data_IF_213203613398
#
_entry.id   IF_213203613398
#
_cell.length_a   1.000
_cell.length_b   1.000
_cell.length_c   1.000
_cell.angle_alpha   90.00
_cell.angle_beta   90.00
_cell.angle_gamma   90.00
#
_symmetry.space_group_name_H-M   'P 1'
#
loop_
_entity.id
_entity.type
_entity.pdbx_description
1 polymer ?
#
# COMPACT_ATOMS: atom_id res chain seq x y z
N UNK A 1 80.37 45.20 -9.03
CA UNK A 1 80.20 45.90 -9.83
C UNK A 1 78.97 45.01 -10.91
N UNK A 2 78.17 45.59 -11.48
CA UNK A 2 76.75 44.66 -12.11
C UNK A 2 77.33 44.27 -13.39
N UNK A 3 77.17 43.48 -14.07
CA UNK A 3 75.99 43.58 -15.48
C UNK A 3 75.93 41.99 -15.82
N UNK A 4 74.20 41.33 -15.28
CA UNK A 4 73.60 40.40 -16.02
C UNK A 4 73.79 40.61 -17.39
N UNK A 5 73.88 40.22 -18.55
CA UNK A 5 73.26 39.77 -19.71
C UNK A 5 72.82 38.27 -20.38
N UNK A 6 71.42 37.95 -20.38
CA UNK A 6 70.89 36.89 -21.31
C UNK A 6 71.16 36.75 -22.92
N UNK A 7 71.21 36.62 -23.47
CA UNK A 7 70.96 36.52 -25.04
C UNK A 7 70.55 34.79 -25.21
N UNK A 8 69.42 34.90 -25.93
CA UNK A 8 68.80 33.43 -26.49
C UNK A 8 69.29 33.37 -28.07
N UNK A 9 69.00 31.80 -28.45
CA UNK A 9 68.61 31.49 -29.75
C UNK A 9 70.36 30.39 -30.17
N UNK A 10 70.16 29.26 -30.15
CA UNK A 10 69.39 28.63 -31.41
C UNK A 10 69.08 26.98 -30.83
N UNK A 11 68.28 26.65 -31.27
CA UNK A 11 67.75 25.05 -31.58
C UNK A 11 68.11 24.13 -32.08
N UNK A 12 68.91 23.20 -31.85
CA UNK A 12 68.83 21.68 -32.41
C UNK A 12 68.53 20.98 -32.23
N UNK A 13 67.45 20.39 -32.76
CA UNK A 13 66.83 18.93 -32.61
C UNK A 13 67.45 17.64 -32.96
N UNK A 14 67.66 17.11 -31.80
CA UNK A 14 68.18 15.59 -31.66
C UNK A 14 67.02 14.46 -31.25
N UNK A 15 66.26 14.00 -32.23
CA UNK A 15 65.52 12.50 -31.79
C UNK A 15 66.15 11.60 -31.12
N UNK A 16 65.65 11.60 -29.72
CA UNK A 16 65.81 10.70 -28.54
C UNK A 16 64.60 9.25 -28.71
N UNK A 17 65.16 7.90 -28.87
CA UNK A 17 64.44 7.41 -28.94
C UNK A 17 63.95 7.14 -27.41
N UNK A 18 62.33 7.74 -26.77
CA UNK A 18 62.02 7.02 -25.68
C UNK A 18 61.64 5.69 -25.20
N UNK A 19 62.65 5.00 -24.81
CA UNK A 19 61.86 3.40 -23.67
C UNK A 19 60.51 4.50 -22.71
N UNK A 20 59.41 4.25 -23.06
CA UNK A 20 58.66 4.15 -21.96
C UNK A 20 58.95 3.06 -20.89
N UNK A 21 59.34 3.17 -19.82
CA UNK A 21 59.39 2.89 -18.44
C UNK A 21 58.12 3.29 -17.95
N UNK A 22 56.96 2.53 -17.59
CA UNK A 22 56.12 3.32 -16.62
C UNK A 22 56.70 2.43 -15.13
N UNK A 23 56.94 4.26 -14.84
CA UNK A 23 57.00 4.15 -13.40
C UNK A 23 56.24 3.92 -12.37
N UNK A 24 56.21 2.98 -11.58
CA UNK A 24 55.42 2.68 -10.46
C UNK A 24 55.38 3.56 -9.27
N UNK A 25 55.38 4.62 -9.21
CA UNK A 25 55.41 5.92 -8.62
C UNK A 25 54.18 6.91 -7.94
N UNK A 26 53.11 6.28 -8.17
CA UNK A 26 52.00 7.17 -7.83
C UNK A 26 51.44 6.34 -6.58
N UNK A 27 51.61 5.11 -5.86
CA UNK A 27 50.90 4.72 -5.04
C UNK A 27 52.18 5.29 -3.33
N UNK A 28 52.31 6.29 -2.81
CA UNK A 28 52.92 6.39 -1.59
C UNK A 28 52.46 5.49 -0.69
N UNK A 29 53.07 5.07 0.32
CA UNK A 29 53.02 4.15 1.77
C UNK A 29 52.77 5.80 2.55
N UNK A 30 51.72 6.29 3.20
CA UNK A 30 51.73 6.68 4.08
C UNK A 30 51.43 6.27 5.55
N UNK A 31 52.13 6.66 6.41
CA UNK A 31 52.06 5.88 8.27
C UNK A 31 51.03 6.22 8.30
N UNK A 32 50.29 5.93 9.78
CA UNK A 32 49.05 5.88 10.38
C UNK A 32 49.07 7.39 10.58
N UNK A 33 50.35 7.80 11.28
CA UNK A 33 50.39 9.76 11.41
C UNK A 33 50.15 10.31 10.33
N UNK A 34 50.22 10.07 9.01
CA UNK A 34 50.47 11.22 8.22
C UNK A 34 48.87 10.67 7.42
N UNK A 35 48.46 9.16 7.71
CA UNK A 35 46.69 9.35 7.33
C UNK A 35 46.05 10.44 8.44
N UNK A 36 46.63 10.28 9.42
CA UNK A 36 45.91 10.75 10.45
C UNK A 36 45.82 12.69 10.58
N UNK A 37 46.74 12.76 9.49
CA UNK A 37 47.08 14.43 9.57
C UNK A 37 46.18 14.63 7.89
N UNK A 38 45.95 13.94 6.78
CA UNK A 38 45.23 14.25 5.98
C UNK A 38 43.41 14.26 6.50
N UNK A 39 43.26 15.51 7.54
CA UNK A 39 41.77 15.73 7.57
C UNK A 39 40.91 15.65 6.40
N UNK A 40 40.65 14.97 5.82
CA UNK A 40 39.86 14.89 5.27
C UNK A 40 38.35 14.43 5.22
N UNK A 41 37.04 14.89 5.23
CA UNK A 41 36.16 13.86 5.56
C UNK A 41 36.24 13.20 4.85
N UNK A 42 36.24 11.87 5.12
CA UNK A 42 36.63 10.51 4.23
C UNK A 42 34.96 10.03 3.30
N UNK A 43 35.24 10.72 2.46
CA UNK A 43 33.88 10.56 1.56
C UNK A 43 33.59 9.01 1.73
N UNK A 44 34.30 8.15 1.87
CA UNK A 44 33.26 6.46 1.90
C UNK A 44 34.60 6.34 3.92
N UNK A 45 33.29 5.71 4.59
CA UNK A 45 33.43 5.60 5.93
C UNK A 45 32.90 3.74 6.14
N UNK A 46 33.96 2.97 6.84
CA UNK A 46 33.67 1.40 6.95
C UNK A 46 33.61 1.65 8.41
N UNK A 47 32.39 0.98 8.81
CA UNK A 47 31.91 0.60 10.43
C UNK A 47 31.82 -0.72 10.47
N UNK A 48 32.66 -1.24 11.69
CA UNK A 48 32.32 -2.69 11.52
C UNK A 48 31.17 -3.25 13.02
N UNK A 49 30.25 -3.87 13.07
CA UNK A 49 29.71 -4.19 14.13
C UNK A 49 30.13 -5.54 14.73
N UNK A 50 30.82 -5.91 15.64
CA UNK A 50 30.67 -7.13 16.16
C UNK A 50 29.63 -7.62 16.82
N UNK A 51 29.46 -9.09 16.40
CA UNK A 51 28.14 -10.21 16.68
C UNK A 51 28.14 -10.00 17.91
N UNK A 52 28.88 -9.78 19.35
CA UNK A 52 28.10 -9.40 20.29
C UNK A 52 27.07 -8.36 20.85
N UNK A 53 27.42 -7.09 19.83
CA UNK A 53 26.64 -6.10 19.80
C UNK A 53 25.42 -5.65 18.71
N UNK A 54 24.95 -6.80 17.70
CA UNK A 54 24.70 -7.56 16.81
C UNK A 54 22.90 -7.24 18.02
N UNK A 55 21.85 -7.76 16.98
CA UNK A 55 20.71 -8.27 17.45
C UNK A 55 20.51 -9.76 18.41
N UNK A 56 20.31 -9.97 19.04
CA UNK A 56 19.99 -11.25 19.53
C UNK A 56 20.57 -12.27 18.63
N UNK A 57 19.39 -12.75 17.99
CA UNK A 57 19.25 -13.80 16.75
C UNK A 57 20.99 -13.63 16.16
N UNK A 58 21.72 -12.71 15.47
CA UNK A 58 22.67 -12.57 15.29
C UNK A 58 23.50 -13.06 15.41
N UNK A 59 23.86 -12.39 17.03
CA UNK A 59 24.94 -12.65 18.41
C UNK A 59 24.73 -14.40 18.45
N UNK A 60 23.72 -15.10 18.93
CA UNK A 60 23.77 -16.27 18.81
C UNK A 60 24.22 -17.32 17.61
N UNK A 61 24.55 -16.66 16.74
CA UNK A 61 25.12 -17.24 15.57
C UNK A 61 26.02 -16.63 14.77
N UNK A 62 26.81 -15.91 15.75
CA UNK A 62 28.01 -15.08 15.65
C UNK A 62 28.40 -14.70 14.31
N UNK A 63 27.00 -13.69 13.79
CA UNK A 63 26.96 -12.57 12.34
C UNK A 63 27.20 -11.63 13.20
N UNK A 64 28.48 -10.72 12.75
CA UNK A 64 28.38 -9.43 12.65
C UNK A 64 28.62 -8.84 11.59
N UNK A 65 28.51 -7.36 10.85
CA UNK A 65 28.07 -6.54 10.03
C UNK A 65 29.26 -5.56 9.67
N UNK A 66 29.83 -5.38 8.17
CA UNK A 66 30.49 -4.65 7.96
C UNK A 66 29.59 -3.06 6.83
N UNK A 67 29.51 -2.46 7.40
CA UNK A 67 28.86 -0.92 6.93
C UNK A 67 30.20 -0.15 6.11
N UNK A 68 29.81 -0.41 4.97
CA UNK A 68 30.95 0.45 4.02
C UNK A 68 29.56 1.98 3.46
N UNK A 69 29.96 2.99 3.96
CA UNK A 69 28.75 4.48 3.80
C UNK A 69 29.47 5.20 3.09
N UNK A 70 28.78 5.62 2.44
CA UNK A 70 29.69 7.32 1.63
C UNK A 70 28.63 8.04 2.19
N UNK A 71 29.80 9.50 2.39
CA UNK A 71 29.02 10.92 3.30
C UNK A 71 28.92 11.42 1.95
N UNK A 72 27.99 11.07 1.07
CA UNK A 72 27.36 12.03 0.18
C UNK A 72 26.06 12.17 0.18
N UNK A 73 25.14 12.77 -1.39
CA UNK A 73 24.36 12.86 -1.61
C UNK A 73 24.33 12.06 -3.09
N UNK A 74 23.59 10.90 -3.02
CA UNK A 74 23.42 10.40 -4.59
C UNK A 74 21.78 10.84 -5.41
N UNK A 75 21.82 11.22 -6.10
CA UNK A 75 20.66 11.65 -7.24
C UNK A 75 20.85 10.92 -8.47
N UNK A 76 19.66 9.99 -8.28
CA UNK A 76 19.19 8.66 -9.22
C UNK A 76 17.95 8.74 -10.20
N UNK A 77 17.34 8.91 -11.21
CA UNK A 77 16.43 8.99 -11.59
C UNK A 77 16.58 7.81 -12.96
N UNK A 78 16.02 7.09 -12.61
CA UNK A 78 15.93 5.11 -12.95
C UNK A 78 14.40 4.98 -14.05
N UNK A 79 14.28 4.23 -15.62
CA UNK A 79 13.23 4.03 -15.57
C UNK A 79 14.05 1.85 -15.82
N UNK A 80 12.98 1.03 -15.37
CA UNK A 80 13.56 0.11 -15.77
C UNK A 80 12.42 -0.85 -15.89
N UNK A 81 11.88 -1.22 -16.46
CA UNK A 81 11.24 -2.07 -17.39
C UNK A 81 10.49 -3.29 -16.82
N UNK A 82 11.49 -4.04 -16.42
CA UNK A 82 11.46 -5.17 -15.69
C UNK A 82 12.31 -5.46 -14.69
N UNK A 83 11.82 -5.13 -12.85
CA UNK A 83 12.84 -5.65 -12.27
C UNK A 83 12.45 -6.99 -11.44
N UNK A 84 13.42 -8.06 -12.04
CA UNK A 84 13.02 -9.41 -11.51
C UNK A 84 14.18 -9.77 -10.60
N UNK A 85 13.96 -9.97 -9.55
CA UNK A 85 14.93 -10.34 -8.72
C UNK A 85 14.41 -11.77 -7.64
N UNK A 86 15.67 -13.06 -7.54
CA UNK A 86 15.31 -13.78 -7.12
C UNK A 86 14.25 -15.06 -7.74
N UNK A 87 14.28 -15.05 -9.15
CA UNK A 87 13.50 -15.97 -9.88
C UNK A 87 14.50 -17.32 -9.96
N UNK A 88 13.43 -18.17 -10.11
CA UNK A 88 13.41 -19.35 -10.03
C UNK A 88 14.39 -19.89 -9.17
N UNK A 89 15.10 -21.08 -9.33
CA UNK A 89 16.46 -21.98 -8.86
C UNK A 89 15.52 -22.49 -7.61
N UNK A 90 16.03 -21.73 -6.13
CA UNK A 90 15.10 -22.45 -4.83
C UNK A 90 14.16 -21.42 -4.64
N UNK A 91 13.20 -21.12 -5.35
CA UNK A 91 12.39 -20.02 -5.14
C UNK A 91 11.36 -20.98 -6.65
N UNK A 92 11.69 -21.77 -7.49
CA UNK A 92 11.00 -22.72 -8.55
C UNK A 92 10.57 -21.58 -9.60
N UNK A 93 9.75 -22.64 -10.18
CA UNK A 93 9.21 -22.41 -11.63
C UNK A 93 8.18 -21.30 -11.64
N UNK A 94 8.70 -19.95 -12.28
CA UNK A 94 7.65 -18.53 -12.06
C UNK A 94 7.49 -17.99 -10.66
N UNK A 95 8.09 -18.61 -9.55
CA UNK A 95 8.62 -18.03 -8.55
C UNK A 95 10.20 -16.96 -8.69
N UNK A 96 9.25 -15.59 -8.54
CA UNK A 96 10.53 -14.40 -8.47
C UNK A 96 10.47 -13.70 -7.01
N UNK A 97 11.13 -13.29 -6.32
CA UNK A 97 11.18 -12.68 -4.80
C UNK A 97 10.39 -11.05 -4.84
N UNK A 98 11.12 -10.79 -5.76
CA UNK A 98 10.79 -9.43 -6.67
C UNK A 98 10.55 -9.49 -8.08
N UNK A 99 8.78 -8.98 -8.26
CA UNK A 99 8.93 -8.78 -10.19
C UNK A 99 7.64 -7.74 -9.99
N UNK A 100 8.32 -6.97 -10.72
CA UNK A 100 7.90 -5.53 -10.55
C UNK A 100 7.84 -5.35 -12.20
N UNK A 101 6.77 -4.79 -12.78
CA UNK A 101 7.09 -4.50 -14.27
C UNK A 101 7.01 -2.57 -14.33
N UNK A 102 7.68 -1.89 -15.43
CA UNK A 102 7.69 -0.48 -15.61
C UNK A 102 7.76 0.16 -14.29
N UNK A 103 8.76 -0.35 -13.19
CA UNK A 103 9.36 0.48 -12.52
C UNK A 103 10.05 1.89 -12.75
N UNK A 104 9.96 2.77 -11.82
CA UNK A 104 10.19 4.42 -12.28
C UNK A 104 10.59 5.04 -11.13
N UNK A 105 11.77 5.50 -10.80
CA UNK A 105 12.71 6.30 -9.83
C UNK A 105 12.82 7.79 -10.28
N UNK A 106 12.21 8.74 -9.37
CA UNK A 106 12.21 10.15 -10.06
C UNK A 106 12.28 11.15 -8.92
N UNK A 107 12.56 12.17 -9.15
CA UNK A 107 11.90 13.23 -7.77
C UNK A 107 10.61 13.13 -7.76
N UNK A 108 10.23 14.32 -6.82
CA UNK A 108 9.11 14.59 -6.25
C UNK A 108 7.85 15.37 -7.42
N UNK A 109 8.06 15.44 -8.14
CA UNK A 109 7.31 16.02 -9.53
C UNK A 109 5.77 15.51 -10.19
N UNK A 110 4.75 16.06 -10.27
CA UNK A 110 3.78 15.30 -10.59
C UNK A 110 3.43 15.86 -12.37
N UNK A 111 4.24 16.47 -12.57
CA UNK A 111 4.40 16.66 -14.21
C UNK A 111 5.47 15.55 -15.01
N UNK A 112 5.33 15.05 -16.03
CA UNK A 112 6.37 14.74 -16.93
C UNK A 112 7.76 15.62 -16.79
N UNK A 113 7.11 16.41 -17.33
CA UNK A 113 9.11 17.57 -17.90
C UNK A 113 9.35 17.75 -16.28
N UNK A 114 9.00 17.51 -14.99
CA UNK A 114 9.04 17.65 -13.82
C UNK A 114 9.85 16.65 -13.69
N UNK A 115 9.54 15.27 -13.36
CA UNK A 115 9.69 14.19 -13.31
C UNK A 115 11.39 13.35 -14.03
N UNK A 116 11.49 13.93 -15.36
CA UNK A 116 12.72 13.62 -16.37
C UNK A 116 13.33 14.61 -16.04
N UNK A 117 13.06 16.14 -15.34
CA UNK A 117 14.10 16.52 -14.47
C UNK A 117 14.45 16.93 -13.37
N UNK A 118 13.83 15.41 -12.58
CA UNK A 118 14.32 15.68 -11.43
C UNK A 118 14.93 14.47 -10.97
N UNK A 119 15.52 13.89 -10.45
CA UNK A 119 16.44 12.82 -9.85
C UNK A 119 15.68 12.53 -8.08
N UNK A 120 15.74 11.39 -7.92
CA UNK A 120 15.57 11.21 -6.27
C UNK A 120 16.70 11.04 -5.85
N UNK A 121 16.50 12.22 -4.31
CA UNK A 121 17.88 11.62 -3.77
C UNK A 121 17.81 10.95 -2.51
N UNK A 122 19.18 10.33 -2.60
CA UNK A 122 19.62 9.50 -1.73
C UNK A 122 20.81 10.08 -0.65
N UNK A 123 20.39 10.18 -0.02
CA UNK A 123 21.10 10.70 1.47
C UNK A 123 22.38 9.50 2.52
N UNK A 124 23.36 9.76 2.04
CA UNK A 124 24.22 9.09 3.10
C UNK A 124 23.96 7.35 2.80
N UNK A 125 24.44 7.13 1.59
CA UNK A 125 24.12 5.67 0.73
C UNK A 125 24.98 4.87 1.47
N UNK A 126 25.04 3.15 1.83
CA UNK A 126 25.71 2.43 2.20
C UNK A 126 25.66 0.86 1.95
N UNK A 127 26.55 0.16 1.74
CA UNK A 127 26.54 -1.11 1.31
C UNK A 127 26.80 -1.92 3.00
N UNK A 128 26.47 -2.97 3.58
CA UNK A 128 26.05 -3.19 4.31
C UNK A 128 26.42 -4.59 4.24
N UNK A 129 27.90 -5.56 4.93
CA UNK A 129 27.86 -7.05 4.30
C UNK A 129 27.25 -8.07 6.04
N UNK A 130 26.51 -8.80 5.95
CA UNK A 130 26.61 -9.95 7.28
C UNK A 130 27.45 -10.87 7.04
N UNK A 131 28.45 -11.20 8.47
CA UNK A 131 29.69 -12.06 8.02
C UNK A 131 29.08 -12.63 9.19
N UNK A 132 29.16 -14.21 9.36
CA UNK A 132 29.41 -15.23 10.00
C UNK A 132 30.62 -15.63 10.30
N UNK A 133 30.92 -15.39 12.05
CA UNK A 133 32.65 -15.96 12.49
C UNK A 133 33.42 -15.03 11.81
N UNK A 134 33.38 -13.62 12.08
CA UNK A 134 34.23 -12.81 11.28
C UNK A 134 35.62 -12.80 12.02
N UNK A 135 35.88 -13.48 13.14
CA UNK A 135 36.79 -13.39 13.83
C UNK A 135 37.91 -14.56 13.48
N UNK A 136 37.24 -15.87 12.52
CA UNK A 136 37.95 -17.01 11.93
C UNK A 136 37.93 -17.60 10.94
N UNK A 137 38.88 -16.81 10.07
CA UNK A 137 39.38 -17.26 8.67
C UNK A 137 39.08 -18.48 8.24
N UNK A 138 38.74 -19.10 8.82
CA UNK A 138 38.75 -20.99 7.86
C UNK A 138 37.05 -21.41 8.33
N UNK A 139 36.35 -20.28 8.81
CA UNK A 139 35.15 -20.56 8.96
C UNK A 139 34.37 -19.27 8.44
N UNK A 140 35.15 -18.24 8.10
CA UNK A 140 34.32 -16.77 7.82
C UNK A 140 33.38 -17.00 6.83
N UNK A 141 32.08 -16.45 6.86
CA UNK A 141 30.79 -16.88 5.80
C UNK A 141 30.13 -15.51 5.48
N UNK A 142 30.21 -15.08 4.02
CA UNK A 142 28.91 -14.17 4.20
C UNK A 142 27.67 -14.63 4.05
N UNK A 143 26.83 -13.94 4.74
CA UNK A 143 25.40 -14.38 4.94
C UNK A 143 24.29 -13.77 4.02
N UNK A 144 24.67 -12.56 3.45
CA UNK A 144 23.95 -11.97 2.84
C UNK A 144 24.61 -10.25 2.70
N UNK A 145 24.08 -9.36 2.26
CA UNK A 145 24.37 -8.04 1.93
C UNK A 145 23.01 -7.21 1.38
N UNK A 146 23.11 -6.16 2.28
CA UNK A 146 21.83 -5.27 1.99
C UNK A 146 22.27 -3.93 1.38
N UNK A 147 21.66 -3.20 0.27
CA UNK A 147 21.69 -1.48 0.13
C UNK A 147 21.48 -0.93 0.45
N UNK A 148 21.73 0.14 0.95
CA UNK A 148 20.09 1.17 1.47
C UNK A 148 20.76 2.55 1.41
N UNK A 149 20.05 3.04 2.27
CA UNK A 149 20.30 4.67 2.22
C UNK A 149 19.76 5.40 3.73
N UNK A 150 20.29 6.28 4.07
CA UNK A 150 19.38 6.44 5.41
C UNK A 150 18.68 7.48 5.12
N UNK A 151 18.45 8.30 3.74
CA UNK A 151 16.89 8.57 3.71
C UNK A 151 17.18 8.71 2.03
N UNK A 152 15.68 8.09 1.36
CA UNK A 152 15.91 8.70 -0.04
C UNK A 152 14.18 9.00 -0.56
N UNK A 153 14.44 10.22 -0.77
CA UNK A 153 13.58 11.87 -1.03
C UNK A 153 13.52 11.12 -2.75
N UNK A 154 12.02 10.99 -3.31
CA UNK A 154 11.74 10.80 -4.32
C UNK A 154 10.29 10.46 -4.65
N UNK A 155 9.86 9.81 -5.78
CA UNK A 155 8.59 9.23 -6.28
C UNK A 155 8.98 7.85 -6.98
N UNK A 156 8.52 6.97 -6.34
CA UNK A 156 8.53 5.24 -6.91
C UNK A 156 7.20 4.88 -8.13
N UNK A 157 7.06 4.91 -9.31
CA UNK A 157 6.53 4.59 -9.86
C UNK A 157 6.12 3.66 -10.29
N UNK A 158 5.07 2.44 -9.99
CA UNK A 158 4.94 0.90 -10.73
C UNK A 158 3.86 1.18 -12.01
N UNK A 159 4.31 0.20 -13.05
CA UNK A 159 3.17 -0.06 -13.89
C UNK A 159 3.42 1.20 -15.02
N UNK A 160 2.56 0.74 -16.06
CA UNK A 160 2.36 2.16 -17.17
C UNK A 160 1.37 3.17 -16.70
N UNK A 161 -0.05 2.92 -16.37
CA UNK A 161 -1.24 3.51 -15.68
C UNK A 161 -2.08 2.92 -14.84
N UNK A 162 -2.74 3.76 -13.85
CA UNK A 162 -4.17 3.51 -12.48
C UNK A 162 -5.26 3.14 -13.53
N UNK A 163 -5.37 1.73 -14.01
CA UNK A 163 -6.63 1.02 -14.69
C UNK A 163 -7.37 0.15 -13.64
N UNK A 164 -8.36 -0.13 -14.08
CA UNK A 164 -9.12 -1.79 -13.29
C UNK A 164 -8.26 -2.80 -13.76
N UNK A 165 -7.30 -3.21 -14.12
CA UNK A 165 -6.48 -4.00 -14.23
C UNK A 165 -5.00 -4.19 -13.66
N UNK A 166 -4.74 -4.92 -12.66
CA UNK A 166 -3.68 -4.72 -11.91
C UNK A 166 -2.28 -4.53 -12.84
N UNK A 167 -1.35 -3.68 -13.31
CA UNK A 167 0.07 -3.94 -13.91
C UNK A 167 1.36 -3.50 -13.08
N UNK A 168 1.26 -2.76 -11.73
CA UNK A 168 1.94 -2.65 -10.69
C UNK A 168 3.13 -4.09 -10.40
N UNK A 169 2.72 -4.10 -9.44
CA UNK A 169 4.09 -5.17 -8.51
C UNK A 169 3.14 -6.50 -8.55
N UNK A 170 4.01 -7.37 -9.17
CA UNK A 170 3.49 -9.24 -9.40
C UNK A 170 3.79 -9.94 -7.98
N UNK A 171 5.07 -9.59 -7.26
CA UNK A 171 5.05 -10.33 -6.63
C UNK A 171 6.38 -9.26 -5.48
N UNK A 172 6.45 -9.42 -4.30
CA UNK A 172 7.38 -8.84 -3.20
C UNK A 172 7.38 -9.60 -2.14
N UNK A 173 8.95 -9.44 -1.87
CA UNK A 173 9.59 -10.48 -0.73
C UNK A 173 9.74 -8.90 0.25
N UNK A 174 9.12 -8.76 1.31
CA UNK A 174 9.56 -7.70 1.30
C UNK A 174 8.93 -7.13 2.72
N UNK A 175 9.23 -5.72 3.09
CA UNK A 175 8.69 -4.81 4.45
C UNK A 175 8.22 -3.99 4.13
N UNK A 176 6.94 -3.20 4.37
CA UNK A 176 6.28 -1.83 4.00
C UNK A 176 5.44 -1.61 5.28
N UNK A 177 5.24 -0.30 5.44
CA UNK A 177 4.37 -0.15 6.58
C UNK A 177 3.57 0.86 5.83
N UNK A 178 1.92 0.88 5.52
CA UNK A 178 1.69 1.52 5.20
C UNK A 178 0.73 2.59 6.19
N UNK A 179 0.78 3.78 6.51
CA UNK A 179 0.25 4.92 7.30
C UNK A 179 -1.29 5.09 7.36
N UNK A 180 -2.10 5.14 8.60
CA UNK A 180 -3.28 5.26 8.92
C UNK A 180 -3.55 6.60 7.66
N UNK A 181 -4.85 5.66 6.96
CA UNK A 181 -5.39 6.98 5.97
C UNK A 181 -7.13 6.50 6.12
N UNK A 182 -7.53 8.06 5.57
CA UNK A 182 -9.34 8.42 5.65
C UNK A 182 -9.34 8.32 4.33
N UNK A 183 -10.81 8.13 3.52
CA UNK A 183 -11.70 8.20 2.25
C UNK A 183 -12.36 8.35 2.17
N UNK A 184 -13.04 8.24 1.26
CA UNK A 184 -14.87 8.89 0.99
C UNK A 184 -15.31 7.71 -0.40
N UNK A 185 -15.68 6.93 -0.55
CA UNK A 185 -16.66 5.94 -0.73
C UNK A 185 -17.62 6.37 -1.43
N UNK A 186 -18.31 5.93 -2.41
CA UNK A 186 -19.75 5.86 -3.06
C UNK A 186 -20.29 4.27 -3.20
N UNK A 187 -21.56 3.81 -2.45
CA UNK A 187 -21.93 2.46 -2.82
C UNK A 187 -22.98 2.68 -4.13
N UNK A 188 -22.89 0.86 -4.83
CA UNK A 188 -23.37 1.34 -6.33
C UNK A 188 -24.64 1.51 -5.81
N UNK A 189 -25.75 2.01 -6.64
CA UNK A 189 -27.35 2.13 -6.27
C UNK A 189 -27.97 0.63 -6.71
N UNK A 190 -28.80 -0.50 -6.13
CA UNK A 190 -28.96 -1.68 -6.43
C UNK A 190 -30.16 -2.02 -5.70
N UNK A 191 -31.16 -3.10 -6.27
CA UNK A 191 -32.02 -3.57 -5.80
C UNK A 191 -31.70 -4.54 -4.79
N UNK A 192 -32.94 -4.76 -3.60
CA UNK A 192 -32.76 -5.73 -2.24
C UNK A 192 -34.14 -6.42 -2.79
N UNK A 193 -33.70 -7.79 -2.83
CA UNK A 193 -35.43 -8.54 -2.99
C UNK A 193 -34.60 -10.06 -2.03
N UNK A 194 -35.58 -10.66 -1.43
CA UNK A 194 -35.73 -11.72 -0.55
C UNK A 194 -35.02 -12.79 -1.43
N UNK A 195 -34.60 -13.35 -2.57
CA UNK A 195 -33.96 -14.22 -2.64
C UNK A 195 -32.22 -13.58 -2.71
N UNK A 196 -31.75 -12.12 -2.67
CA UNK A 196 -30.44 -11.72 -2.68
C UNK A 196 -29.91 -12.24 -1.26
N UNK A 197 -31.13 -12.64 -0.18
CA UNK A 197 -31.06 -12.73 1.15
C UNK A 197 -31.64 -13.76 1.02
N UNK A 198 -30.92 -15.25 0.99
CA UNK A 198 -31.37 -16.10 1.30
C UNK A 198 -33.17 -16.31 1.57
N UNK A 199 -34.06 -16.06 1.29
CA UNK A 199 -35.48 -15.76 1.90
C UNK A 199 -35.61 -15.43 3.00
N UNK A 200 -34.22 -14.60 3.76
CA UNK A 200 -34.29 -13.61 4.80
C UNK A 200 -35.77 -13.04 4.49
N UNK A 201 -36.49 -13.05 5.79
CA UNK A 201 -38.27 -12.28 5.97
C UNK A 201 -37.58 -10.77 6.39
N UNK A 202 -38.24 -9.72 6.13
CA UNK A 202 -38.83 -8.69 6.75
C UNK A 202 -39.74 -8.72 7.60
N UNK A 203 -39.56 -8.55 9.01
CA UNK A 203 -40.69 -7.96 10.19
C UNK A 203 -40.72 -6.57 10.50
N UNK A 204 -41.76 -6.22 10.88
CA UNK A 204 -41.88 -5.27 11.51
C UNK A 204 -43.63 -4.87 12.33
N UNK A 205 -43.65 -3.66 12.84
CA UNK A 205 -45.35 -3.37 13.43
C UNK A 205 -45.72 -2.10 12.43
N UNK A 206 -47.28 -2.13 12.52
CA UNK A 206 -47.50 -0.80 11.61
C UNK A 206 -48.74 -0.56 12.67
N UNK A 207 -49.14 0.75 12.31
CA UNK A 207 -50.29 1.27 13.48
C UNK A 207 -51.51 2.21 12.46
N UNK A 208 -52.49 1.35 13.17
CA UNK A 208 -53.48 2.30 12.51
C UNK A 208 -54.52 2.21 14.12
N UNK A 209 -55.87 1.75 13.58
CA UNK A 209 -56.60 1.56 15.07
C UNK A 209 -55.97 0.68 15.99
N UNK A 210 -55.04 -0.71 15.55
CA UNK A 210 -54.11 -0.48 16.22
C UNK A 210 -53.21 -1.48 16.41
N UNK A 211 -52.11 -1.97 16.62
CA UNK A 211 -50.75 -2.12 16.28
C UNK A 211 -50.47 -3.79 15.56
N UNK A 212 -50.55 -3.57 14.55
CA UNK A 212 -50.34 -5.37 14.03
C UNK A 212 -48.84 -5.34 13.50
N UNK A 213 -48.76 -6.79 13.84
CA UNK A 213 -47.26 -7.54 13.05
C UNK A 213 -47.50 -7.82 11.93
N UNK A 214 -46.64 -7.36 10.98
CA UNK A 214 -46.22 -8.08 9.58
C UNK A 214 -44.81 -9.02 9.60
N UNK A 215 -45.17 -9.41 8.90
CA UNK A 215 -43.90 -10.45 7.82
C UNK A 215 -44.35 -10.36 6.35
N UNK A 216 -43.05 -10.30 5.68
CA UNK A 216 -42.81 -10.38 4.11
C UNK A 216 -41.91 -11.06 3.99
N UNK A 217 -41.73 -12.03 2.85
CA UNK A 217 -40.65 -12.27 2.03
C UNK A 217 -41.11 -11.75 0.84
N UNK A 218 -41.85 -10.49 0.36
CA UNK A 218 -42.29 -10.30 -1.20
C UNK A 218 -41.79 -8.55 -0.77
N UNK A 219 -40.89 -8.47 -1.19
CA UNK A 219 -40.34 -7.51 -0.90
C UNK A 219 -39.21 -6.92 -1.91
N UNK A 220 -39.34 -5.72 -2.76
CA UNK A 220 -38.12 -5.18 -3.84
C UNK A 220 -38.09 -3.56 -3.57
N UNK A 221 -36.62 -3.59 -3.00
CA UNK A 221 -36.71 -2.31 -2.89
C UNK A 221 -35.45 -1.87 -3.24
N UNK A 222 -35.45 -0.62 -3.88
CA UNK A 222 -34.01 0.11 -4.34
C UNK A 222 -33.87 0.88 -3.51
N UNK A 223 -32.33 0.72 -3.45
CA UNK A 223 -31.83 1.38 -2.62
C UNK A 223 -30.43 2.11 -3.19
N UNK A 224 -30.41 3.58 -3.27
CA UNK A 224 -29.80 4.07 -3.71
C UNK A 224 -28.42 4.49 -3.09
N UNK A 225 -27.64 4.98 -4.17
CA UNK A 225 -26.21 5.30 -3.37
C UNK A 225 -25.89 6.21 -2.45
N UNK A 226 -25.49 5.89 -1.59
CA UNK A 226 -24.91 6.41 -0.58
C UNK A 226 -23.57 7.07 -0.73
N UNK A 227 -22.94 8.02 0.38
CA UNK A 227 -21.72 7.79 0.72
C UNK A 227 -21.38 7.06 1.60
N UNK A 228 -19.76 7.02 2.06
CA UNK A 228 -19.71 6.16 3.57
C UNK A 228 -18.08 6.81 3.23
N UNK A 229 -17.83 7.13 5.02
CA UNK A 229 -16.56 7.88 5.30
C UNK A 229 -15.55 6.59 5.56
N UNK A 230 -14.13 6.31 5.12
CA UNK A 230 -13.51 5.29 5.11
C UNK A 230 -12.49 5.84 6.61
N UNK A 231 -12.06 4.81 7.37
CA UNK A 231 -10.87 5.09 8.26
C UNK A 231 -10.26 2.94 7.76
N UNK A 232 -8.88 3.85 7.47
CA UNK A 232 -8.03 2.39 7.74
C UNK A 232 -6.83 2.61 8.24
N UNK A 233 -6.86 1.57 9.00
CA UNK A 233 -5.75 1.94 10.51
C UNK A 233 -4.03 1.52 9.76
N UNK A 234 -3.30 1.66 10.42
CA UNK A 234 -1.99 1.15 9.99
C UNK A 234 -1.50 0.23 9.85
N UNK A 235 -1.41 -0.25 8.34
CA UNK A 235 -0.98 -1.90 8.52
C UNK A 235 0.28 -1.97 8.04
N UNK A 236 1.01 -3.47 8.88
CA UNK A 236 2.37 -3.32 8.04
C UNK A 236 2.28 -4.57 7.25
N UNK A 237 2.68 -4.86 6.32
CA UNK A 237 3.00 -5.88 5.15
C UNK A 237 4.13 -6.27 5.14
N UNK A 238 4.27 -7.92 5.86
CA UNK A 238 5.65 -8.47 5.20
C UNK A 238 5.72 -9.88 4.93
N UNK A 239 6.43 -10.38 4.42
CA UNK A 239 6.10 -11.70 3.84
C UNK A 239 6.70 -11.80 2.71
N UNK A 240 7.14 -13.12 2.01
CA UNK A 240 7.80 -13.98 1.14
C UNK A 240 7.16 -13.99 -0.47
N UNK A 241 7.00 -13.14 -1.15
CA UNK A 241 6.31 -13.38 -2.34
C UNK A 241 4.67 -12.90 -2.46
N UNK A 242 4.63 -11.91 -1.48
CA UNK A 242 3.07 -11.26 -1.58
C UNK A 242 2.71 -10.88 -2.92
N UNK A 243 1.62 -10.99 -2.95
CA UNK A 243 0.83 -10.32 -4.02
C UNK A 243 -0.45 -9.27 -3.86
N UNK A 244 -1.07 -9.43 -2.62
CA UNK A 244 -1.65 -8.69 -1.88
C UNK A 244 -1.43 -7.98 -0.94
N UNK A 245 -1.99 -6.75 -0.02
CA UNK A 245 -1.97 -6.64 0.83
C UNK A 245 -3.52 -7.11 1.61
N UNK A 246 -3.52 -6.96 3.23
CA UNK A 246 -4.43 -7.19 3.87
C UNK A 246 -4.63 -6.00 4.93
N UNK A 247 -5.95 -5.03 4.00
CA UNK A 247 -5.56 -3.91 5.22
C UNK A 247 -7.48 -4.12 6.03
N UNK A 248 -7.09 -3.79 7.52
CA UNK A 248 -8.25 -3.55 8.43
C UNK A 248 -8.09 -1.97 7.99
N UNK A 249 -10.36 -1.44 7.96
CA UNK A 249 -11.13 -0.49 8.90
C UNK A 249 -12.32 -0.31 8.93
N UNK A 250 -12.85 0.45 8.89
CA UNK A 250 -14.38 0.86 8.73
C UNK A 250 -14.73 1.96 8.09
N UNK A 251 -16.23 1.72 7.84
CA UNK A 251 -16.80 3.25 7.24
C UNK A 251 -18.18 2.85 8.08
N UNK A 252 -17.82 5.11 7.97
CA UNK A 252 -19.46 5.24 8.50
C UNK A 252 -20.14 5.07 7.32
N UNK A 253 -21.46 4.79 7.48
CA UNK A 253 -22.40 4.63 6.48
C UNK A 253 -23.38 5.92 6.61
N UNK A 254 -23.56 6.61 5.18
CA UNK A 254 -24.46 8.18 5.06
C UNK A 254 -25.86 7.60 4.89
N UNK A 255 -26.27 8.30 5.55
CA UNK A 255 -27.87 7.95 4.83
C UNK A 255 -28.28 7.19 3.48
N UNK A 256 -28.84 5.97 3.80
CA UNK A 256 -29.37 5.45 3.08
C UNK A 256 -30.43 5.28 2.50
N UNK A 257 -30.89 6.27 1.52
CA UNK A 257 -32.31 6.23 1.13
C UNK A 257 -32.50 5.03 0.40
N UNK A 258 -34.18 4.71 0.67
CA UNK A 258 -34.46 3.39 -0.21
C UNK A 258 -36.40 3.64 -0.79
N UNK A 259 -36.50 3.06 -1.98
CA UNK A 259 -38.11 2.83 -2.23
C UNK A 259 -38.45 1.70 -2.51
N UNK A 260 -39.55 1.22 -2.66
CA UNK A 260 -40.14 -0.28 -3.23
C UNK A 260 -41.39 -0.67 -2.62
N UNK A 261 -41.69 -1.78 -3.53
CA UNK A 261 -42.69 -2.47 -3.07
C UNK A 261 -42.50 -3.53 -1.60
N UNK A 262 -43.41 -4.06 -0.91
CA UNK A 262 -43.30 -4.30 0.33
C UNK A 262 -45.19 -5.16 0.25
N UNK A 263 -45.04 -6.57 -0.20
CA UNK A 263 -46.38 -7.32 0.24
C UNK A 263 -46.51 -7.86 1.70
N UNK A 264 -46.71 -6.96 2.51
CA UNK A 264 -47.04 -7.51 4.25
C UNK A 264 -48.25 -8.04 4.33
N UNK A 265 -47.75 -9.41 4.81
CA UNK A 265 -48.68 -10.31 5.19
C UNK A 265 -49.15 -10.17 6.79
N UNK A 266 -50.58 -10.13 7.42
CA UNK A 266 -50.30 -9.53 8.69
C UNK A 266 -51.75 -10.07 8.79
N UNK A 267 -51.66 -11.15 9.80
CA UNK A 267 -52.62 -11.81 10.59
C UNK A 267 -53.77 -10.51 11.30
N UNK A 268 -54.64 -10.68 11.16
CA UNK A 268 -55.82 -10.36 11.89
C UNK A 268 -56.78 -11.21 12.47
N UNK A 269 -57.21 -11.28 13.69
CA UNK A 269 -58.39 -11.97 14.38
C UNK A 269 -59.49 -11.25 14.01
N UNK A 270 -60.97 -11.42 13.32
CA UNK A 270 -60.76 -13.44 13.27
C UNK A 270 -60.77 -13.52 12.15
N UNK A 271 -60.09 -12.49 10.98
CA UNK A 271 -60.89 -12.65 9.30
C UNK A 271 -59.29 -13.31 8.91
N UNK A 272 -58.50 -14.21 9.41
CA UNK A 272 -57.34 -14.62 8.96
C UNK A 272 -56.49 -13.42 8.06
N UNK A 273 -55.31 -14.10 7.49
CA UNK A 273 -53.81 -13.71 7.16
C UNK A 273 -54.49 -12.80 5.54
N UNK A 274 -54.06 -11.07 5.93
CA UNK A 274 -54.42 -10.51 4.86
C UNK A 274 -52.89 -10.13 4.15
N UNK A 275 -52.78 -10.17 3.22
CA UNK A 275 -51.67 -9.62 2.02
C UNK A 275 -51.78 -8.14 1.72
N UNK A 276 -51.06 -7.31 2.37
CA UNK A 276 -51.48 -5.58 1.69
C UNK A 276 -50.15 -4.92 1.01
N UNK A 277 -50.10 -4.87 -0.13
CA UNK A 277 -49.18 -4.15 -1.09
C UNK A 277 -49.08 -2.99 -0.36
N UNK A 278 -47.78 -2.35 0.07
CA UNK A 278 -47.10 -1.38 0.40
C UNK A 278 -46.09 -0.39 -0.56
N UNK A 279 -46.22 0.75 -0.66
CA UNK A 279 -44.98 1.47 -1.99
C UNK A 279 -44.07 1.94 -0.28
N UNK A 280 -43.11 1.25 -0.06
CA UNK A 280 -42.56 2.16 1.55
C UNK A 280 -41.40 3.26 0.51
N UNK A 281 -41.18 4.40 1.54
CA UNK A 281 -39.82 5.35 1.35
C UNK A 281 -39.52 5.00 2.45
N UNK A 282 -38.26 5.57 2.30
CA UNK A 282 -37.48 5.94 3.92
C UNK A 282 -35.98 5.69 3.48
N UNK A 283 -35.42 5.80 5.03
CA UNK A 283 -33.89 6.03 4.56
C UNK A 283 -33.20 5.32 6.11
N UNK A 284 -32.26 4.28 5.86
CA UNK A 284 -31.43 4.08 7.31
C UNK A 284 -30.52 4.31 7.48
N UNK A 285 -29.65 4.88 8.67
CA UNK A 285 -28.94 5.83 9.23
C UNK A 285 -28.12 4.80 10.48
N UNK A 286 -26.99 5.76 10.93
CA UNK A 286 -26.24 5.16 11.72
C UNK A 286 -25.33 3.80 11.47
N UNK A 287 -25.40 3.37 10.72
CA UNK A 287 -24.60 2.12 9.72
C UNK A 287 -23.37 2.04 9.75
N UNK A 288 -22.53 1.34 10.37
CA UNK A 288 -20.83 0.93 9.73
C UNK A 288 -20.32 -0.25 9.67
N UNK A 289 -19.31 -0.29 9.25
CA UNK A 289 -18.80 -1.74 8.31
C UNK A 289 -17.52 -1.50 8.50
N UNK A 290 -17.27 -3.06 8.90
CA UNK A 290 -15.96 -3.17 9.44
C UNK A 290 -15.54 -3.83 7.47
N UNK A 291 -14.14 -3.21 7.45
CA UNK A 291 -13.62 -3.82 6.10
C UNK A 291 -12.61 -4.61 6.34
N UNK A 292 -12.66 -5.44 5.74
CA UNK A 292 -11.52 -6.35 5.10
C UNK A 292 -11.42 -6.18 4.08
N UNK A 293 -10.24 -5.17 3.43
CA UNK A 293 -9.34 -5.11 2.08
C UNK A 293 -8.52 -5.77 2.00
N UNK A 294 -8.85 -6.99 0.41
CA UNK A 294 -7.59 -7.71 0.17
C UNK A 294 -7.24 -7.21 -1.12
N UNK A 295 -6.31 -6.10 -1.42
CA UNK A 295 -6.23 -4.83 -2.35
C UNK A 295 -5.08 -6.02 -2.98
N UNK A 296 -4.59 -6.31 -4.71
CA UNK A 296 -3.58 -6.61 -4.73
C UNK A 296 -2.69 -5.46 -5.17
N UNK A 297 -1.11 -6.47 -4.84
CA UNK A 297 -0.10 -4.98 -4.99
C UNK A 297 0.37 -5.02 -5.88
N UNK A 298 -0.24 -5.24 -7.37
CA UNK A 298 -0.38 -4.72 -8.70
C UNK A 298 -1.41 -3.56 -9.18
N UNK A 299 -2.09 -2.91 -8.29
CA UNK A 299 -2.66 -1.81 -7.94
C UNK A 299 -2.40 -0.63 -7.84
N UNK A 300 -0.48 -0.77 -6.73
CA UNK A 300 0.41 0.12 -6.45
C UNK A 300 1.07 0.75 -7.25
N UNK A 301 0.88 2.14 -7.72
CA UNK A 301 1.41 2.62 -8.98
C UNK A 301 2.18 3.90 -8.20
N UNK A 302 2.12 4.54 -7.64
CA UNK A 302 2.54 5.75 -6.93
C UNK A 302 2.74 5.50 -5.39
N UNK A 303 4.14 5.64 -5.00
CA UNK A 303 4.73 5.31 -3.80
C UNK A 303 5.52 7.06 -3.51
N UNK A 304 5.31 7.74 -2.69
CA UNK A 304 6.13 8.75 -2.34
C UNK A 304 7.24 8.62 -1.56
N UNK A 305 8.00 8.47 -1.57
CA UNK A 305 9.19 8.23 -0.59
C UNK A 305 10.01 9.55 0.07
N UNK A 306 10.35 9.18 1.20
CA UNK A 306 11.09 10.07 2.34
C UNK A 306 11.80 9.32 3.77
N UNK A 307 12.04 7.94 2.91
CA UNK A 307 12.27 7.40 4.17
C UNK A 307 13.67 6.55 3.99
N UNK A 308 14.28 5.75 4.91
CA UNK A 308 14.89 4.82 4.95
C UNK A 308 14.37 3.57 3.97
N UNK A 309 14.90 3.00 2.71
CA UNK A 309 14.96 2.34 1.79
C UNK A 309 15.81 1.28 1.89
N UNK A 310 15.46 -0.34 1.82
CA UNK A 310 16.44 -1.27 1.78
C UNK A 310 16.21 -2.55 0.51
N UNK A 311 17.58 -2.17 0.07
CA UNK A 311 17.30 -3.81 -0.73
C UNK A 311 18.13 -4.92 -0.65
N UNK A 312 18.24 -5.93 -0.25
CA UNK A 312 19.08 -7.13 0.39
C UNK A 312 18.53 -8.70 -0.19
N UNK A 313 19.99 -9.23 -0.44
CA UNK A 313 20.03 -10.38 -0.51
C UNK A 313 20.59 -11.37 0.81
N UNK A 314 20.12 -12.61 0.92
CA UNK A 314 20.98 -13.00 2.13
C UNK A 314 20.68 -14.83 2.06
N UNK A 315 21.39 -15.76 2.71
CA UNK A 315 21.15 -17.07 2.50
C UNK A 315 20.39 -17.90 3.71
N UNK A 316 19.76 -16.45 4.63
CA UNK A 316 18.89 -17.28 5.86
C UNK A 316 18.74 -16.16 6.11
N UNK A 317 17.69 -16.13 6.89
CA UNK A 317 17.31 -15.20 7.66
C UNK A 317 18.33 -14.44 8.88
N UNK A 318 17.78 -13.00 7.96
CA UNK A 318 19.27 -12.02 8.88
C UNK A 318 18.34 -10.44 8.99
N UNK A 319 18.94 -10.37 10.53
CA UNK A 319 18.12 -9.27 11.10
C UNK A 319 19.25 -7.83 10.97
N UNK A 320 18.65 -7.15 10.06
CA UNK A 320 19.98 -6.33 9.74
C UNK A 320 20.11 -5.37 10.67
N UNK A 321 20.80 -4.14 10.74
CA UNK A 321 21.05 -3.24 11.89
C UNK A 321 19.74 -2.18 11.75
N UNK A 322 18.97 -1.76 12.37
CA UNK A 322 17.82 -0.94 12.19
C UNK A 322 17.01 -1.06 11.91
N UNK A 323 16.76 -2.38 11.30
CA UNK A 323 15.20 -2.84 10.36
C UNK A 323 14.09 -3.72 11.14
N UNK A 324 13.33 -3.15 11.35
CA UNK A 324 11.70 -3.68 12.28
C UNK A 324 11.75 -5.07 12.00
N UNK A 325 11.64 -5.63 11.02
CA UNK A 325 11.76 -7.33 10.80
C UNK A 325 13.10 -7.78 10.17
N UNK A 326 13.17 -9.30 10.26
CA UNK A 326 14.09 -9.61 10.07
C UNK A 326 13.77 -9.72 8.55
N UNK A 327 14.95 -9.49 7.70
CA UNK A 327 14.50 -9.95 5.96
C UNK A 327 15.19 -11.29 5.85
N UNK A 328 13.92 -11.92 5.24
CA UNK A 328 13.78 -13.36 4.79
C UNK A 328 14.81 -14.00 4.03
N UNK A 329 15.41 -15.33 4.16
CA UNK A 329 15.99 -15.52 3.07
C UNK A 329 15.94 -15.42 1.80
N UNK A 330 16.37 -15.03 0.34
CA UNK A 330 16.58 -14.84 -0.83
C UNK A 330 16.72 -13.09 -0.83
N UNK A 331 15.76 -12.55 -1.91
CA UNK A 331 15.69 -10.98 -2.25
C UNK A 331 15.07 -10.65 -1.08
N UNK A 332 15.21 -9.31 -0.98
CA UNK A 332 13.87 -8.48 0.54
C UNK A 332 14.25 -6.75 0.27
N UNK A 333 12.82 -6.68 -0.18
CA UNK A 333 12.91 -4.97 -0.28
C UNK A 333 12.31 -4.87 1.39
N UNK A 334 12.91 -3.73 1.88
CA UNK A 334 12.40 -3.07 2.89
C UNK A 334 12.28 -1.31 2.78
N UNK A 335 10.76 -0.97 3.63
CA UNK A 335 10.65 0.38 3.54
C UNK A 335 9.96 0.45 5.34
N UNK A 336 10.97 0.92 5.68
CA UNK A 336 10.87 0.93 7.34
C UNK A 336 9.74 2.03 7.76
N UNK A 337 9.96 3.23 7.55
CA UNK A 337 8.67 4.08 7.86
C UNK A 337 7.43 4.17 6.91
N UNK A 338 6.24 4.33 7.72
CA UNK A 338 5.03 4.38 7.24
C UNK A 338 5.34 5.18 6.17
N UNK A 339 4.39 4.57 5.00
CA UNK A 339 3.94 5.18 3.77
C UNK A 339 2.39 5.90 3.26
N UNK A 340 3.12 7.15 3.20
CA UNK A 340 1.61 7.16 2.76
C UNK A 340 1.05 7.05 1.41
N UNK A 341 -0.42 6.58 1.29
CA UNK A 341 -1.03 6.30 -0.38
C UNK A 341 -2.14 7.03 -0.30
N UNK A 342 -1.98 8.06 -0.16
CA UNK A 342 -2.99 9.12 0.24
C UNK A 342 -4.33 8.70 0.52
N UNK A 343 -5.14 9.49 0.25
CA UNK A 343 -6.60 9.17 0.23
C UNK A 343 -7.54 8.03 -0.53
N UNK A 344 -7.89 6.99 0.09
CA UNK A 344 -8.93 5.83 -0.40
C UNK A 344 -10.00 6.19 -0.78
N UNK A 345 -10.43 6.90 -1.95
CA UNK A 345 -11.25 7.38 -2.73
C UNK A 345 -10.96 6.08 -3.94
N UNK A 346 -12.20 4.84 -3.84
CA UNK A 346 -12.50 4.56 -5.31
C UNK A 346 -12.76 4.80 -6.46
N UNK A 347 -12.55 4.79 -7.54
CA UNK A 347 -12.70 5.62 -8.77
C UNK A 347 -14.02 4.88 -8.96
N UNK A 348 -14.23 3.66 -8.75
CA UNK A 348 -15.93 2.90 -8.93
C UNK A 348 -16.85 2.75 -7.93
N UNK A 349 -18.22 2.78 -8.12
CA UNK A 349 -19.03 2.47 -6.61
C UNK A 349 -18.77 1.42 -6.21
N UNK A 350 -18.57 1.11 -5.46
CA UNK A 350 -18.28 0.09 -4.44
C UNK A 350 -19.80 -0.66 -4.42
N UNK A 351 -19.52 -2.30 -4.79
CA UNK A 351 -21.01 -3.17 -4.76
C UNK A 351 -21.47 -3.23 -3.82
N UNK A 352 -22.60 -3.53 -2.95
CA UNK A 352 -22.92 -3.80 -1.93
C UNK A 352 -22.70 -5.43 -2.13
N UNK A 353 -22.56 -6.58 -1.70
CA UNK A 353 -22.55 -7.71 -1.89
C UNK A 353 -23.78 -8.24 -1.37
N UNK A 354 -24.64 -9.35 -1.74
CA UNK A 354 -25.62 -9.88 -1.12
C UNK A 354 -25.38 -10.04 0.55
N UNK A 355 -24.49 -10.74 0.84
CA UNK A 355 -23.55 -10.91 2.21
C UNK A 355 -23.83 -10.08 2.95
N UNK A 356 -23.38 -8.93 2.78
CA UNK A 356 -23.37 -7.34 3.09
C UNK A 356 -25.27 -6.84 3.50
N UNK A 357 -25.86 -6.94 2.54
CA UNK A 357 -27.47 -7.23 2.64
C UNK A 357 -28.31 -7.90 3.62
N UNK A 358 -27.85 -9.08 3.81
CA UNK A 358 -28.07 -10.58 4.50
C UNK A 358 -27.81 -9.49 5.85
N UNK A 359 -26.83 -9.70 6.24
CA UNK A 359 -26.85 -8.93 7.80
C UNK A 359 -27.46 -7.88 8.19
N UNK A 360 -28.19 -6.76 7.41
CA UNK A 360 -28.93 -5.73 7.67
C UNK A 360 -30.21 -6.20 7.94
N UNK A 361 -30.90 -7.53 7.30
CA UNK A 361 -32.58 -7.76 7.83
C UNK A 361 -33.23 -7.81 8.86
N UNK A 362 -32.14 -8.30 10.38
CA UNK A 362 -32.14 -8.86 11.25
C UNK A 362 -32.43 -7.54 11.99
N UNK A 363 -31.32 -6.65 11.96
CA UNK A 363 -31.50 -5.25 12.19
C UNK A 363 -33.05 -4.69 11.90
N UNK A 364 -32.69 -4.65 10.70
CA UNK A 364 -34.21 -3.95 10.43
C UNK A 364 -35.46 -4.50 11.00
N UNK A 365 -35.48 -5.62 10.75
CA UNK A 365 -36.60 -6.00 11.50
C UNK A 365 -36.93 -5.66 12.76
N UNK A 366 -35.82 -6.14 13.84
CA UNK A 366 -36.20 -5.35 15.03
C UNK A 366 -36.30 -4.34 15.34
N UNK A 367 -35.56 -3.15 14.09
CA UNK A 367 -36.03 -1.69 14.70
C UNK A 367 -37.54 -1.40 14.32
N UNK A 368 -38.10 -2.12 13.33
CA UNK A 368 -39.36 -1.50 12.71
C UNK A 368 -40.55 -2.27 13.65
N UNK A 369 -40.14 -3.65 14.21
CA UNK A 369 -41.26 -4.26 15.31
C UNK A 369 -40.75 -3.20 16.71
N UNK A 370 -39.92 -2.38 17.03
CA UNK A 370 -39.72 -1.45 18.20
C UNK A 370 -40.04 -0.09 18.06
N UNK A 371 -40.42 0.40 16.39
CA UNK A 371 -40.44 2.05 16.58
C UNK A 371 -41.72 1.72 15.35
N UNK A 372 -43.34 1.23 15.51
CA UNK A 372 -44.43 0.86 14.41
C UNK A 372 -44.77 2.19 13.46
N UNK A 373 -44.51 1.74 12.37
CA UNK A 373 -44.87 2.52 11.00
C UNK A 373 -46.02 2.87 11.36
N UNK A 374 -46.49 4.34 11.33
CA UNK A 374 -47.74 4.97 11.20
C UNK A 374 -48.49 5.15 10.02
N UNK A 375 -49.72 4.49 9.42
CA UNK A 375 -50.17 4.21 8.82
C UNK A 375 -51.51 5.38 8.86
N UNK A 376 -51.33 6.63 8.41
CA UNK A 376 -52.32 7.83 9.10
C UNK A 376 -54.32 7.41 8.62
N UNK A 377 -54.81 6.47 8.97
CA UNK A 377 -55.85 6.62 8.90
C UNK A 377 -56.54 5.43 9.75
N UNK A 378 -58.27 5.30 9.46
CA UNK A 378 -58.78 4.12 10.91
C UNK A 378 -58.84 3.20 9.95
N UNK A 379 -57.54 2.61 9.09
CA UNK A 379 -57.74 1.24 8.79
C UNK A 379 -56.65 0.85 8.27
N UNK A 380 -56.11 -0.78 8.76
CA UNK A 380 -54.67 -0.57 7.96
C UNK A 380 -54.24 -0.75 6.15
N UNK A 381 -56.08 -0.36 5.50
CA UNK A 381 -55.65 -0.30 4.30
C UNK A 381 -55.14 1.21 3.66
N UNK A 382 -54.76 2.17 4.58
CA UNK A 382 -54.21 3.02 4.36
C UNK A 382 -52.83 3.23 4.19
N UNK A 383 -52.09 2.57 4.35
CA UNK A 383 -51.01 1.81 3.96
C UNK A 383 -50.57 1.70 2.17
N UNK A 384 -51.45 0.99 1.48
CA UNK A 384 -51.94 1.33 0.54
C UNK A 384 -51.25 2.16 -0.98
N UNK A 385 -51.72 2.92 -0.30
CA UNK A 385 -51.18 4.57 -0.91
C UNK A 385 -49.92 4.86 -0.96
N UNK A 386 -49.47 4.43 -0.19
CA UNK A 386 -47.44 4.66 -0.03
C UNK A 386 -46.89 4.93 1.40
N UNK A 387 -45.93 4.26 2.10
CA UNK A 387 -45.73 4.74 3.31
C UNK A 387 -44.31 5.71 3.28
N UNK A 388 -44.34 6.98 4.03
CA UNK A 388 -42.83 7.06 4.55
C UNK A 388 -42.66 6.27 5.77
N UNK A 389 -41.54 5.40 5.53
CA UNK A 389 -41.44 5.17 7.23
C UNK A 389 -40.20 6.27 7.68
N UNK A 390 -40.33 6.36 8.95
CA UNK A 390 -39.01 7.62 9.60
C UNK A 390 -37.73 6.80 9.46
N UNK A 391 -37.02 7.87 9.57
CA UNK A 391 -35.49 7.51 9.55
C UNK A 391 -34.89 6.24 10.43
N UNK A 392 -34.59 4.88 9.91
CA UNK A 392 -34.36 3.59 10.62
C UNK A 392 -33.36 4.01 10.99
N UNK A 393 -33.00 3.77 12.03
CA UNK A 393 -31.07 3.99 12.84
C UNK A 393 -30.81 2.89 13.62
N UNK A 394 -29.94 2.39 12.81
CA UNK A 394 -29.32 1.14 12.96
C UNK A 394 -28.02 1.82 13.81
N UNK A 395 -27.90 2.74 14.47
CA UNK A 395 -26.74 2.81 15.28
C UNK A 395 -26.13 1.67 16.41
N UNK A 396 -24.95 1.41 16.18
CA UNK A 396 -24.15 0.46 16.81
C UNK A 396 -24.45 -1.04 16.41
N UNK A 397 -25.03 -0.96 15.27
CA UNK A 397 -24.75 -2.08 14.12
C UNK A 397 -23.76 -2.13 13.45
N UNK A 398 -23.18 -2.96 13.21
CA UNK A 398 -21.76 -3.02 12.28
C UNK A 398 -21.93 -4.41 11.26
N UNK A 399 -21.79 -4.15 10.10
CA UNK A 399 -21.94 -5.27 8.98
C UNK A 399 -20.42 -5.17 8.28
N UNK A 400 -19.95 -6.76 8.03
CA UNK A 400 -18.96 -7.30 7.46
C UNK A 400 -19.10 -6.57 6.06
N UNK A 401 -18.22 -6.17 5.80
CA UNK A 401 -17.78 -5.61 4.39
C UNK A 401 -16.59 -5.92 3.14
N UNK A 402 -16.25 -6.64 3.34
CA UNK A 402 -14.89 -7.39 2.25
C UNK A 402 -15.13 -6.49 0.98
N UNK A 403 -13.51 -5.92 1.00
CA UNK A 403 -13.63 -4.99 -0.39
C UNK A 403 -12.00 -6.16 -0.82
N UNK A 404 -12.20 -5.92 -2.34
CA UNK A 404 -11.02 -6.33 -3.09
C UNK A 404 -10.70 -5.29 -4.04
N UNK A 405 -9.59 -5.10 -4.58
CA UNK A 405 -9.07 -5.35 -6.18
C UNK A 405 -9.62 -3.78 -6.20
N UNK A 406 -9.64 -2.47 -5.37
CA UNK A 406 -9.65 -1.15 -5.21
C UNK A 406 -9.12 -0.39 -6.37
N UNK A 407 -9.83 0.32 -7.56
CA UNK A 407 -8.60 0.91 -7.89
C UNK A 407 -8.83 2.55 -7.25
N UNK A 408 -8.14 2.97 -6.86
CA UNK A 408 -7.63 4.12 -6.00
C UNK A 408 -7.36 4.93 -7.07
N UNK A 409 -8.10 6.57 -6.65
CA UNK A 409 -7.98 7.62 -7.32
C UNK A 409 -6.76 8.19 -7.43
N UNK A 410 -5.63 7.98 -6.02
CA UNK A 410 -5.02 8.92 -5.87
C UNK A 410 -3.27 7.86 -6.45
N UNK A 411 -3.77 6.62 -7.05
CA UNK A 411 -2.40 6.32 -7.44
C UNK A 411 -2.63 6.73 -9.18
N UNK A 412 -3.29 7.36 -9.56
CA UNK A 412 -2.74 7.96 -10.81
C UNK A 412 -0.90 9.02 -10.85
N UNK A 413 -0.35 9.03 -11.54
CA UNK A 413 1.21 9.45 -11.99
C UNK A 413 1.22 9.89 -13.59
N UNK A 414 2.35 10.84 -13.27
CA UNK A 414 2.33 11.21 -15.09
C UNK A 414 4.16 10.28 -14.90
N UNK A 415 4.14 9.96 -16.48
CA UNK A 415 5.18 8.97 -16.54
C UNK A 415 6.36 10.20 -16.80
N UNK A 416 7.75 8.93 -16.23
CA UNK A 416 8.81 9.67 -16.53
C UNK A 416 9.64 9.66 -17.47
N UNK A 417 8.89 10.06 -18.74
CA UNK A 417 9.45 10.03 -19.75
C UNK A 417 9.37 11.25 -20.68
N UNK A 418 9.84 11.46 -21.57
CA UNK A 418 10.33 12.91 -22.61
C UNK A 418 8.63 12.51 -23.39
N UNK A 419 8.21 13.77 -24.25
CA UNK A 419 6.89 13.46 -25.40
C UNK A 419 5.71 12.77 -24.77
N UNK A 420 5.21 11.39 -25.99
CA UNK A 420 3.94 11.32 -25.42
C UNK A 420 4.34 9.60 -24.94
N UNK A 421 5.60 9.16 -24.31
CA UNK A 421 5.75 7.83 -24.10
C UNK A 421 4.94 7.55 -22.72
N UNK A 422 3.84 6.54 -22.50
CA UNK A 422 3.70 5.81 -21.01
C UNK A 422 4.98 5.23 -20.36
N UNK A 423 6.52 5.04 -20.71
CA UNK A 423 7.35 4.14 -20.32
C UNK A 423 8.77 4.45 -21.29
N UNK A 424 9.98 4.53 -20.53
CA UNK A 424 10.91 4.49 -21.10
C UNK A 424 11.88 3.46 -20.30
#
# INVERSE_FOLDING_TARGET
>A
MITKRLVISSALFFLTIGLTHADDSTLKLLSDSELSQVQGQALMNLTYTDPSKANASMASQNIGFYKLGMEADVELNANIKKLQLGCGGVNGAGGCDIDIDNLSLSGLAETREGRVGSSAKMTNPFIEFAIKNPNSASTREMMGFRLSAEKVLGMLTLGEENTGTPNGINSLSGYMKIKETTGTAFTGARTLKSSDVGGQQISGKIRGIGTYGFNTTDYNLNLQSTQADILVGETAITGSRINSAQLKGSANINELFFNGGIKAQIQIFPINLVSIPINAKGSITGLKADLDISENLGFIHKINLNNPFSLSLQKQDINWSGSTVAARRGWWLAIEDPIDIGHLNPTDQVQITNDVLSQVIQPLSTYLTDHPTDCSGITIISCVGGVTIPPVNLAGQTVKFPLKDIQLATQNFAPNCYGSLKFC
#
